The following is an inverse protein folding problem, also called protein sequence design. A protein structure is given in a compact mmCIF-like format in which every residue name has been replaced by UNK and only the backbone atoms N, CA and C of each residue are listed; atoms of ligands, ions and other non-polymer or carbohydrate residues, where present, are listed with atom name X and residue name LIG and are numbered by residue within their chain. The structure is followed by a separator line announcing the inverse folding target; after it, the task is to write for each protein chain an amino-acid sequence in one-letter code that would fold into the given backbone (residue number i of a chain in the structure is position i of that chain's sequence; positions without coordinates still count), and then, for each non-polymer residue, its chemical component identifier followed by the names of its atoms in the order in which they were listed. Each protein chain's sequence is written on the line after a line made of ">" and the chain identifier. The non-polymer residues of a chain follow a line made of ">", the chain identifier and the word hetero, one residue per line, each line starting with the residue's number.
data_IF_985276870433
#
_entry.id   IF_985276870433
#
_cell.length_a   1.000
_cell.length_b   1.000
_cell.length_c   1.000
_cell.angle_alpha   90.00
_cell.angle_beta   90.00
_cell.angle_gamma   90.00
#
_symmetry.space_group_name_H-M   'P 1'
#
loop_
_entity.id
_entity.type
_entity.pdbx_description
1 polymer ?
#
# COMPACT_ATOMS: atom_id res chain seq x y z
N UNK A 1 12.85 -40.67 -8.09
CA UNK A 1 12.20 -39.66 -7.34
C UNK A 1 12.00 -38.84 -7.79
N UNK A 2 10.75 -37.89 -7.10
CA UNK A 2 9.98 -36.36 -7.90
C UNK A 2 11.07 -35.63 -7.32
N UNK A 3 11.84 -34.54 -8.95
CA UNK A 3 12.56 -33.71 -8.32
C UNK A 3 11.39 -32.41 -7.77
N UNK A 4 11.22 -32.17 -6.13
CA UNK A 4 11.12 -31.55 -5.76
C UNK A 4 11.55 -29.77 -5.69
N UNK A 5 11.31 -28.69 -6.69
CA UNK A 5 11.71 -27.69 -6.55
C UNK A 5 11.25 -27.05 -4.83
N UNK A 6 12.04 -27.08 -4.16
CA UNK A 6 11.27 -25.76 -2.98
C UNK A 6 12.00 -24.64 -3.15
N UNK A 7 11.26 -23.76 -3.82
CA UNK A 7 11.94 -22.30 -3.49
C UNK A 7 10.81 -21.19 -2.09
N UNK A 8 11.47 -21.22 -0.64
CA UNK A 8 10.71 -20.44 0.14
C UNK A 8 11.25 -21.03 1.75
N UNK A 9 12.87 -22.04 1.21
CA UNK A 9 13.26 -22.25 2.93
C UNK A 9 14.42 -21.72 3.32
N UNK A 10 15.56 -20.99 2.45
CA UNK A 10 16.85 -20.01 2.50
C UNK A 10 17.22 -20.81 1.63
N UNK A 11 16.96 -21.76 1.14
CA UNK A 11 18.02 -22.71 0.14
C UNK A 11 18.30 -22.31 -1.47
N UNK A 12 18.18 -21.08 -1.34
CA UNK A 12 18.10 -20.21 -3.09
C UNK A 12 18.82 -18.69 -2.71
N UNK A 13 19.36 -18.67 -3.90
CA UNK A 13 20.04 -17.10 -4.07
C UNK A 13 19.68 -16.84 -5.26
N UNK A 14 20.15 -15.26 -5.53
CA UNK A 14 20.14 -14.77 -6.81
C UNK A 14 21.35 -14.50 -7.21
N UNK A 15 21.93 -14.67 -8.41
CA UNK A 15 23.66 -14.11 -8.84
C UNK A 15 23.00 -13.18 -10.12
N UNK A 16 23.37 -11.85 -10.17
CA UNK A 16 23.15 -11.46 -11.61
C UNK A 16 21.44 -11.71 -11.84
N UNK A 17 21.12 -11.84 -12.57
CA UNK A 17 19.72 -11.72 -13.54
C UNK A 17 19.28 -13.76 -13.03
N UNK A 18 19.97 -14.10 -12.33
CA UNK A 18 19.64 -15.88 -12.31
C UNK A 18 19.26 -16.31 -10.76
N UNK A 19 18.18 -17.01 -10.88
CA UNK A 19 17.77 -17.68 -9.57
C UNK A 19 18.45 -19.12 -9.76
N UNK A 20 19.54 -19.19 -8.43
CA UNK A 20 19.74 -20.36 -8.10
C UNK A 20 19.28 -20.83 -6.70
N UNK A 21 18.96 -22.60 -6.89
CA UNK A 21 19.17 -23.49 -5.64
C UNK A 21 19.96 -24.16 -5.30
N UNK A 22 19.88 -24.17 -3.59
CA UNK A 22 21.06 -25.07 -3.30
C UNK A 22 21.03 -26.61 -3.62
N UNK A 23 22.20 -26.81 -3.40
CA UNK A 23 22.46 -28.27 -3.79
C UNK A 23 22.91 -28.93 -2.31
N UNK A 24 22.12 -29.66 -1.17
CA UNK A 24 22.48 -30.04 -0.49
C UNK A 24 23.91 -31.11 -0.43
N UNK A 25 23.29 -31.94 -1.77
CA UNK A 25 24.49 -32.86 -2.13
C UNK A 25 25.75 -32.43 -1.86
N UNK A 26 25.80 -31.26 -2.53
CA UNK A 26 27.19 -30.91 -3.27
C UNK A 26 27.54 -29.29 -1.83
N UNK A 27 26.65 -28.83 -1.19
CA UNK A 27 26.70 -28.21 -0.29
C UNK A 27 27.10 -26.29 -0.93
N UNK A 28 26.54 -26.27 -2.25
CA UNK A 28 26.76 -25.20 -3.27
C UNK A 28 25.19 -24.89 -3.83
N UNK A 29 25.10 -23.80 -4.48
CA UNK A 29 24.20 -23.06 -5.07
C UNK A 29 24.51 -23.13 -6.68
N UNK A 30 23.12 -24.03 -7.38
CA UNK A 30 23.06 -24.04 -8.93
C UNK A 30 21.95 -23.30 -9.38
N UNK A 31 22.35 -23.07 -10.61
CA UNK A 31 21.41 -22.41 -12.09
C UNK A 31 20.18 -23.28 -11.95
N UNK A 32 18.67 -22.86 -11.48
CA UNK A 32 17.76 -23.61 -11.93
C UNK A 32 17.29 -23.87 -12.81
N UNK A 33 16.81 -24.86 -13.70
CA UNK A 33 16.52 -24.98 -15.18
C UNK A 33 15.02 -24.41 -15.50
N UNK A 34 15.31 -22.86 -15.27
CA UNK A 34 14.43 -22.14 -15.76
C UNK A 34 14.87 -20.89 -15.67
N UNK A 35 14.91 -20.01 -16.80
CA UNK A 35 14.96 -18.49 -17.09
C UNK A 35 14.42 -17.98 -16.44
N UNK A 36 14.53 -16.77 -15.51
CA UNK A 36 13.95 -15.57 -14.83
C UNK A 36 13.36 -14.32 -16.02
N UNK A 37 12.42 -14.08 -16.35
CA UNK A 37 12.21 -12.46 -16.90
C UNK A 37 11.25 -11.67 -16.39
N UNK A 38 11.68 -10.63 -16.28
CA UNK A 38 10.37 -9.43 -15.51
C UNK A 38 10.92 -8.21 -16.22
N UNK A 39 9.74 -7.81 -16.94
CA UNK A 39 9.42 -6.60 -18.15
C UNK A 39 9.71 -5.10 -17.16
N UNK A 40 9.39 -5.03 -15.82
CA UNK A 40 8.90 -4.14 -15.34
C UNK A 40 10.13 -4.32 -13.63
N UNK A 41 9.93 -2.89 -13.36
CA UNK A 41 10.41 -3.10 -12.05
C UNK A 41 9.43 -3.40 -11.16
N UNK A 42 9.77 -4.03 -9.87
CA UNK A 42 8.92 -4.11 -8.39
C UNK A 42 9.67 -4.64 -7.11
N UNK A 43 8.86 -3.83 -6.47
CA UNK A 43 8.77 -3.91 -5.09
C UNK A 43 8.97 -5.41 -4.12
N UNK A 44 10.13 -5.30 -3.27
CA UNK A 44 9.61 -6.90 -2.63
C UNK A 44 10.47 -5.97 -1.48
N UNK A 45 10.16 -6.71 0.22
CA UNK A 45 10.29 -6.37 1.57
C UNK A 45 11.91 -7.24 1.40
N UNK A 46 13.17 -6.73 1.78
CA UNK A 46 14.05 -7.05 1.92
C UNK A 46 14.46 -7.69 3.75
N UNK A 47 15.83 -8.40 3.68
CA UNK A 47 15.70 -9.22 5.04
C UNK A 47 15.83 -8.55 5.95
N UNK A 48 16.18 -7.02 5.95
CA UNK A 48 16.48 -6.17 6.64
C UNK A 48 14.83 -5.37 7.31
N UNK A 49 14.16 -5.84 6.63
CA UNK A 49 11.87 -5.01 6.69
C UNK A 49 12.21 -4.03 5.96
N UNK A 50 12.94 -3.40 5.29
CA UNK A 50 12.79 -2.47 4.18
C UNK A 50 12.11 -2.67 3.02
N UNK A 51 10.85 -1.93 2.41
CA UNK A 51 10.85 -2.23 1.07
C UNK A 51 12.45 -1.55 0.09
N UNK A 52 12.24 -2.68 -1.32
CA UNK A 52 13.55 -2.42 -1.84
C UNK A 52 12.94 -2.98 -3.24
N UNK A 53 13.33 -1.80 -4.64
CA UNK A 53 13.10 -1.89 -5.50
C UNK A 53 14.22 -2.99 -6.44
N UNK A 54 13.89 -3.86 -7.02
CA UNK A 54 14.58 -4.82 -7.92
C UNK A 54 13.48 -4.34 -9.28
N UNK A 55 15.18 -3.97 -10.39
CA UNK A 55 15.18 -4.16 -11.46
C UNK A 55 14.35 -4.77 -12.47
N UNK A 56 14.25 -4.50 -13.61
CA UNK A 56 14.03 -5.51 -14.70
C UNK A 56 14.73 -6.53 -14.21
N UNK A 57 14.19 -7.96 -14.56
CA UNK A 57 14.91 -9.31 -15.09
C UNK A 57 15.61 -9.92 -13.41
N UNK A 58 15.80 -9.14 -12.36
CA UNK A 58 16.25 -9.23 -11.14
C UNK A 58 15.23 -10.16 -10.52
N UNK A 59 15.49 -11.61 -10.22
CA UNK A 59 13.99 -11.92 -9.14
C UNK A 59 14.05 -11.01 -8.00
N UNK A 60 12.66 -11.19 -7.04
CA UNK A 60 12.40 -10.65 -5.78
C UNK A 60 12.07 -11.55 -5.17
N UNK A 61 13.21 -11.39 -4.00
CA UNK A 61 12.80 -12.18 -2.57
C UNK A 61 12.56 -11.97 -1.80
N UNK A 62 11.12 -11.74 -1.70
CA UNK A 62 10.46 -11.46 -0.31
C UNK A 62 10.51 -12.06 0.95
N UNK A 63 10.79 -10.89 2.32
CA UNK A 63 10.82 -11.78 3.60
C UNK A 63 9.43 -10.89 4.37
N UNK A 64 8.71 -10.44 3.67
CA UNK A 64 7.41 -9.92 4.86
C UNK A 64 6.95 -11.14 5.64
N UNK A 65 6.59 -12.48 5.04
CA UNK A 65 5.59 -13.60 5.40
C UNK A 65 6.64 -14.31 5.98
N UNK A 66 8.08 -14.50 5.62
CA UNK A 66 9.45 -15.46 6.43
C UNK A 66 10.37 -14.61 6.37
N UNK A 67 11.00 -15.07 7.76
CA UNK A 67 12.82 -14.89 7.67
C UNK A 67 13.19 -16.01 6.85
N UNK A 68 12.98 -16.67 6.50
CA UNK A 68 13.84 -17.54 5.19
C UNK A 68 13.92 -16.82 3.92
N UNK A 69 12.95 -15.73 3.55
CA UNK A 69 12.23 -15.24 2.54
C UNK A 69 11.17 -16.37 1.18
N UNK A 70 10.81 -15.80 0.55
CA UNK A 70 10.44 -16.10 -0.86
C UNK A 70 10.15 -15.82 -2.22
N UNK A 71 10.39 -16.43 -3.43
CA UNK A 71 10.50 -16.00 -4.88
C UNK A 71 9.20 -15.31 -4.65
N UNK A 72 9.02 -13.65 -4.44
CA UNK A 72 7.48 -13.25 -4.87
C UNK A 72 7.56 -13.19 -6.32
N UNK A 73 6.36 -13.91 -6.50
CA UNK A 73 5.56 -13.88 -8.21
C UNK A 73 4.16 -12.97 -8.09
N UNK A 74 4.16 -12.00 -8.49
CA UNK A 74 2.66 -11.55 -8.96
C UNK A 74 2.36 -11.23 -10.27
N UNK A 75 1.35 -11.11 -10.91
CA UNK A 75 0.64 -10.57 -12.09
C UNK A 75 1.44 -9.34 -12.40
N UNK A 76 1.54 -8.31 -13.33
CA UNK A 76 1.85 -7.28 -13.51
C UNK A 76 0.85 -6.69 -13.83
N UNK A 77 0.75 -5.76 -12.78
CA UNK A 77 -0.46 -4.59 -12.45
C UNK A 77 0.04 -2.88 -12.78
N UNK A 78 -0.95 -2.03 -13.10
CA UNK A 78 -0.72 -0.53 -12.96
C UNK A 78 -1.36 0.12 -11.87
N UNK A 79 -0.93 0.64 -10.93
CA UNK A 79 -0.95 1.53 -9.83
C UNK A 79 -1.32 2.38 -10.99
N UNK A 80 -3.30 3.21 -10.32
CA UNK A 80 -4.09 3.91 -11.19
C UNK A 80 -3.52 5.62 -10.70
N UNK A 81 -3.26 4.85 -9.51
CA UNK A 81 -2.86 6.44 -8.95
C UNK A 81 -1.14 7.33 -8.95
N UNK A 82 -0.96 8.36 -10.14
CA UNK A 82 -0.03 8.78 -11.02
C UNK A 82 1.21 9.52 -10.03
N UNK A 83 0.86 9.74 -8.40
CA UNK A 83 1.61 10.09 -7.54
C UNK A 83 1.67 9.93 -5.87
N UNK A 84 1.47 8.36 -6.15
CA UNK A 84 1.59 7.39 -5.18
C UNK A 84 2.45 7.78 -3.60
N UNK A 85 3.54 8.60 -3.90
CA UNK A 85 4.13 9.08 -2.55
C UNK A 85 4.27 10.84 -2.45
N UNK A 86 3.72 11.25 -3.54
CA UNK A 86 3.44 13.15 -3.53
C UNK A 86 2.12 13.85 -3.35
N UNK A 87 1.73 13.73 -1.88
CA UNK A 87 0.36 14.04 -1.42
C UNK A 87 0.18 15.01 -1.62
N UNK A 88 1.03 16.20 -1.83
CA UNK A 88 0.76 17.41 -2.07
C UNK A 88 0.64 17.72 -3.71
N UNK A 89 0.63 16.59 -4.12
CA UNK A 89 0.14 17.40 -5.42
C UNK A 89 -1.33 17.63 -5.85
N UNK A 90 -1.85 18.27 -7.10
CA UNK A 90 -3.00 18.70 -7.36
C UNK A 90 -3.82 17.86 -7.47
N UNK A 91 -3.34 16.62 -8.12
CA UNK A 91 -3.90 14.93 -8.15
C UNK A 91 -5.33 14.95 -7.12
N UNK A 92 -4.26 15.10 -5.68
CA UNK A 92 -4.83 14.96 -4.61
C UNK A 92 -6.05 15.89 -4.01
N UNK A 93 -6.82 15.65 -4.50
CA UNK A 93 -7.73 17.20 -3.62
C UNK A 93 -7.96 16.36 -2.17
N UNK A 94 -7.93 17.82 -1.38
CA UNK A 94 -8.46 18.24 -0.15
C UNK A 94 -9.95 18.99 -0.34
N UNK A 95 -10.04 17.70 0.31
CA UNK A 95 -11.88 17.93 0.29
C UNK A 95 -12.33 18.41 1.94
N UNK A 96 -12.97 19.31 1.98
CA UNK A 96 -13.67 19.54 3.01
C UNK A 96 -15.29 20.18 3.32
N UNK A 97 -16.01 19.85 4.53
CA UNK A 97 -17.63 20.21 4.44
C UNK A 97 -17.89 20.51 5.61
N UNK A 98 -19.27 21.00 5.83
CA UNK A 98 -19.48 21.28 7.33
C UNK A 98 -18.28 22.29 7.98
N UNK A 99 -18.53 21.62 9.20
CA UNK A 99 -17.40 22.59 9.87
C UNK A 99 -15.84 21.95 9.80
N UNK A 100 -15.89 21.06 9.06
CA UNK A 100 -14.41 19.83 8.30
C UNK A 100 -13.34 21.50 8.07
N UNK A 101 -12.32 21.12 7.77
CA UNK A 101 -11.33 21.36 7.96
C UNK A 101 -9.77 20.78 6.57
N UNK A 102 -9.52 21.61 5.71
CA UNK A 102 -8.69 21.11 4.34
C UNK A 102 -7.89 20.37 5.12
N UNK A 103 -7.64 18.82 4.89
CA UNK A 103 -6.52 18.35 5.35
C UNK A 103 -5.31 18.82 4.84
N UNK A 104 -3.92 19.31 5.76
CA UNK A 104 -3.27 19.80 5.80
C UNK A 104 -1.95 18.76 5.20
N UNK A 105 -0.87 18.68 5.01
CA UNK A 105 -0.12 17.55 4.02
C UNK A 105 1.18 18.20 4.10
N UNK A 106 2.15 17.25 4.84
CA UNK A 106 3.85 17.90 4.84
C UNK A 106 4.50 16.62 4.24
N UNK A 107 5.08 16.87 3.16
CA UNK A 107 5.94 15.62 2.75
C UNK A 107 7.17 15.84 4.03
N UNK A 108 8.14 14.39 3.21
CA UNK A 108 9.21 14.37 3.49
C UNK A 108 9.33 14.61 5.54
N UNK A 109 8.03 13.93 5.68
CA UNK A 109 8.19 14.27 7.52
C UNK A 109 8.48 13.07 8.37
N UNK A 110 8.42 12.10 7.97
CA UNK A 110 9.34 10.34 8.66
C UNK A 110 10.02 9.79 7.53
N UNK A 111 10.63 8.95 7.95
CA UNK A 111 11.02 7.83 7.46
C UNK A 111 10.28 6.60 7.41
N UNK A 112 10.33 6.22 5.94
CA UNK A 112 9.32 5.18 5.54
C UNK A 112 9.55 3.93 5.54
N UNK A 113 8.92 3.20 5.27
CA UNK A 113 9.21 1.76 5.26
C UNK A 113 9.97 1.06 3.97
N UNK A 114 10.59 2.10 3.50
CA UNK A 114 11.62 2.01 2.67
C UNK A 114 13.21 2.76 3.28
N UNK A 115 13.20 3.14 4.39
CA UNK A 115 13.58 3.64 4.80
C UNK A 115 14.91 4.81 4.78
N UNK A 116 14.00 5.64 3.61
CA UNK A 116 14.70 7.36 3.21
C UNK A 116 13.49 8.19 4.13
N UNK A 117 13.65 9.05 3.92
CA UNK A 117 12.74 10.79 4.56
C UNK A 117 11.84 10.88 3.69
N UNK A 118 11.16 10.03 3.51
CA UNK A 118 10.03 10.71 2.02
C UNK A 118 8.65 10.55 2.41
N UNK A 119 7.98 9.90 3.44
CA UNK A 119 6.46 9.74 3.88
C UNK A 119 5.89 11.05 4.49
N UNK A 120 4.79 11.41 3.80
CA UNK A 120 3.91 12.57 4.31
C UNK A 120 3.19 12.09 5.67
N UNK A 121 3.02 13.28 6.34
CA UNK A 121 2.45 13.87 7.37
C UNK A 121 1.03 14.39 7.05
N UNK A 122 -0.01 13.93 7.15
CA UNK A 122 -1.30 14.61 7.14
C UNK A 122 -2.10 14.72 8.56
N UNK A 123 -2.74 16.05 8.51
CA UNK A 123 -3.15 16.23 9.34
C UNK A 123 -4.92 16.35 9.30
N UNK A 124 -5.61 15.53 9.71
CA UNK A 124 -7.06 15.75 9.45
C UNK A 124 -8.11 16.50 10.50
N UNK A 125 -8.93 17.30 10.43
CA UNK A 125 -9.76 17.92 10.77
C UNK A 125 -10.87 18.08 10.93
N UNK A 126 -12.23 17.54 11.35
CA UNK A 126 -13.68 17.58 11.38
C UNK A 126 -14.49 18.78 11.99
N UNK A 127 -13.94 19.79 12.66
CA UNK A 127 -13.88 20.82 13.24
C UNK A 127 -14.87 20.27 14.36
N UNK A 128 -15.92 21.45 15.17
CA UNK A 128 -16.56 20.94 16.03
C UNK A 128 -17.74 20.31 16.15
N UNK A 129 -18.33 20.24 14.50
CA UNK A 129 -19.36 19.46 14.27
C UNK A 129 -19.64 18.00 14.47
N UNK A 130 -20.53 17.60 14.24
CA UNK A 130 -20.64 15.90 14.80
C UNK A 130 -21.63 15.40 13.76
N UNK A 131 -22.02 15.69 12.55
CA UNK A 131 -22.94 15.82 11.73
C UNK A 131 -21.99 15.01 10.57
N UNK A 132 -22.56 14.12 9.65
CA UNK A 132 -22.00 13.35 8.15
C UNK A 132 -21.71 14.37 7.66
N UNK A 133 -22.04 15.84 7.67
CA UNK A 133 -21.28 16.88 6.70
C UNK A 133 -19.68 17.31 6.57
N UNK A 134 -19.96 16.86 8.23
CA UNK A 134 -18.83 17.63 8.59
C UNK A 134 -17.35 16.18 8.06
N UNK A 135 -16.77 16.91 6.83
CA UNK A 135 -15.75 16.29 6.48
C UNK A 135 -13.93 16.94 6.45
N UNK A 136 -13.25 15.74 6.87
CA UNK A 136 -11.55 16.67 6.10
C UNK A 136 -11.10 15.15 5.24
N UNK A 137 -11.26 15.36 3.85
CA UNK A 137 -11.01 14.17 3.28
C UNK A 137 -9.81 14.58 2.46
N UNK A 138 -9.00 13.54 2.05
CA UNK A 138 -7.81 13.27 0.84
C UNK A 138 -8.64 12.46 -0.19
N UNK A 139 -8.57 12.94 -1.62
CA UNK A 139 -9.13 11.45 -2.43
C UNK A 139 -8.12 12.07 -4.12
N UNK A 140 -8.45 10.95 -4.65
CA UNK A 140 -7.63 10.83 -5.78
C UNK A 140 -8.77 10.16 -6.43
N UNK A 141 -8.71 10.78 -7.73
CA UNK A 141 -10.17 9.94 -9.00
C UNK A 141 -9.60 9.59 -9.75
N UNK A 142 -9.38 8.24 -10.01
CA UNK A 142 -9.13 7.66 -11.47
C UNK A 142 -10.03 7.23 -12.60
N UNK A 143 -9.75 6.76 -13.52
CA UNK A 143 -10.39 6.20 -14.31
C UNK A 143 -11.01 4.80 -14.06
N UNK A 144 -11.46 4.36 -14.24
CA UNK A 144 -12.03 2.52 -13.65
C UNK A 144 -12.96 1.85 -14.78
N UNK A 145 -12.90 0.69 -14.41
CA UNK A 145 -14.13 -0.70 -15.29
C UNK A 145 -15.27 -0.33 -14.77
N UNK A 146 -16.41 -0.10 -14.55
CA UNK A 146 -17.75 -0.73 -14.14
C UNK A 146 -17.60 -2.44 -13.56
N UNK A 147 -18.02 -2.63 -12.68
CA UNK A 147 -18.04 -3.83 -12.26
C UNK A 147 -17.43 -5.08 -12.10
N UNK A 148 -15.67 -4.35 -12.05
CA UNK A 148 -14.00 -5.13 -11.70
C UNK A 148 -13.95 -5.15 -10.34
N UNK A 149 -13.38 -5.63 -10.02
CA UNK A 149 -12.23 -5.74 -8.99
C UNK A 149 -11.54 -4.50 -9.06
N UNK A 150 -11.47 -3.53 -8.09
CA UNK A 150 -10.43 -2.86 -7.68
C UNK A 150 -9.58 -2.89 -6.32
N UNK A 151 -8.56 -3.04 -6.16
CA UNK A 151 -7.41 -3.32 -4.54
C UNK A 151 -6.89 -2.11 -4.25
N UNK A 152 -7.37 -1.29 -3.35
CA UNK A 152 -6.27 -0.09 -2.83
C UNK A 152 -5.36 -0.91 -1.46
N UNK A 153 -4.38 -0.23 -1.52
CA UNK A 153 -3.50 -0.06 -0.38
C UNK A 153 -2.92 1.18 -0.29
N UNK A 154 -2.28 1.14 1.13
CA UNK A 154 -1.48 2.13 1.59
C UNK A 154 -0.55 1.74 3.06
N UNK A 155 0.59 2.12 3.00
CA UNK A 155 1.47 2.25 4.54
C UNK A 155 0.45 3.67 5.26
N UNK A 156 0.51 3.49 6.15
CA UNK A 156 -0.60 4.12 7.20
C UNK A 156 0.46 3.96 9.12
N UNK A 157 0.69 4.60 9.29
CA UNK A 157 1.03 4.81 10.82
C UNK A 157 0.37 6.01 11.26
N UNK A 158 -0.15 6.26 12.62
CA UNK A 158 -0.60 7.13 13.57
C UNK A 158 0.71 7.78 14.18
N UNK A 159 -0.05 9.15 14.21
CA UNK A 159 1.25 9.55 15.53
C UNK A 159 1.52 9.52 16.82
N UNK A 160 0.89 8.66 17.46
CA UNK A 160 0.96 7.88 18.27
C UNK A 160 0.23 6.44 18.79
N UNK A 161 -0.45 5.99 17.64
CA UNK A 161 -1.35 4.64 17.93
C UNK A 161 -2.53 5.01 18.35
N UNK A 162 -3.55 4.12 18.37
CA UNK A 162 -5.21 4.39 18.31
C UNK A 162 -6.02 5.10 17.52
N UNK A 163 -5.18 6.06 16.82
CA UNK A 163 -6.26 7.20 15.72
C UNK A 163 -6.67 6.08 14.85
N UNK A 164 -8.05 7.21 14.77
CA UNK A 164 -9.18 6.50 13.61
C UNK A 164 -9.31 6.89 12.63
N UNK A 165 -9.22 6.57 11.43
CA UNK A 165 -9.34 6.94 9.76
C UNK A 165 -9.96 6.24 9.40
N UNK A 166 -11.28 6.41 7.95
CA UNK A 166 -11.76 6.18 7.53
C UNK A 166 -11.36 5.81 6.09
N UNK A 167 -11.42 4.86 5.42
CA UNK A 167 -10.58 4.62 4.05
C UNK A 167 -11.74 4.26 2.81
N UNK A 168 -11.93 4.56 2.02
CA UNK A 168 -12.82 4.15 0.94
C UNK A 168 -11.68 4.09 -0.39
N UNK A 169 -12.46 2.94 -1.40
CA UNK A 169 -11.50 2.91 -2.60
C UNK A 169 -12.21 3.17 -4.02
N UNK A 170 -13.36 2.31 -3.65
CA UNK A 170 -14.65 2.74 -4.99
C UNK A 170 -15.75 3.34 -4.71
N UNK A 171 -15.97 4.78 -5.87
CA UNK A 171 -17.27 5.23 -5.90
C UNK A 171 -18.63 4.63 -5.49
N UNK A 172 -19.27 4.84 -4.39
CA UNK A 172 -20.12 4.33 -3.68
C UNK A 172 -19.90 3.30 -2.74
N UNK A 173 -18.83 3.06 -2.89
CA UNK A 173 -18.52 1.99 -1.72
C UNK A 173 -18.69 2.46 -0.10
N UNK A 174 -18.77 1.57 0.81
CA UNK A 174 -18.52 1.84 1.78
C UNK A 174 -17.19 2.24 2.60
N UNK A 175 -17.40 3.27 3.78
CA UNK A 175 -16.30 3.61 4.44
C UNK A 175 -15.57 2.55 5.55
N UNK A 176 -14.53 1.99 5.39
CA UNK A 176 -13.83 1.14 6.19
C UNK A 176 -13.32 1.99 7.67
N UNK A 177 -13.29 1.76 8.72
CA UNK A 177 -12.61 2.48 9.64
C UNK A 177 -11.57 1.63 10.04
N UNK A 178 -10.03 2.56 10.45
CA UNK A 178 -8.93 1.94 10.34
C UNK A 178 -8.87 2.37 11.55
N UNK A 179 -8.07 1.52 12.65
CA UNK A 179 -7.58 2.35 14.29
C UNK A 179 -5.88 1.60 13.51
N UNK A 180 -5.19 2.80 13.69
CA UNK A 180 -3.91 2.79 13.37
C UNK A 180 -2.82 2.47 14.59
N UNK A 181 -1.82 1.85 14.58
CA UNK A 181 -0.90 2.29 15.43
C UNK A 181 0.46 2.72 15.21
N UNK A 182 1.40 3.11 16.01
CA UNK A 182 2.48 4.01 16.28
C UNK A 182 3.64 3.21 15.03
N UNK A 183 3.70 2.03 14.35
CA UNK A 183 4.22 1.25 13.56
C UNK A 183 3.64 1.27 12.02
N UNK A 184 4.37 1.24 11.30
CA UNK A 184 4.35 1.21 9.86
C UNK A 184 3.39 -0.62 9.75
N UNK A 185 1.99 -0.15 8.84
CA UNK A 185 1.47 -1.12 8.34
C UNK A 185 0.64 -0.62 6.86
N UNK A 186 0.96 -1.76 6.39
CA UNK A 186 0.48 -1.75 5.00
C UNK A 186 -1.17 -2.23 5.62
N UNK A 187 -2.21 -1.18 5.07
CA UNK A 187 -3.74 -1.94 4.80
C UNK A 187 -4.37 -1.82 3.31
N UNK A 188 -5.07 -2.48 2.90
CA UNK A 188 -5.85 -3.43 1.75
C UNK A 188 -7.51 -2.99 2.06
N UNK A 189 -7.85 -2.92 0.72
CA UNK A 189 -9.21 -3.20 0.49
C UNK A 189 -9.48 -3.57 -0.53
N UNK A 190 -10.17 -4.29 -0.79
CA UNK A 190 -10.72 -4.52 -2.06
C UNK A 190 -12.34 -4.51 -2.30
N UNK A 191 -12.64 -3.76 -3.16
CA UNK A 191 -13.89 -3.50 -3.74
C UNK A 191 -14.39 -3.63 -5.15
N UNK A 192 -15.40 -3.14 -5.80
CA UNK A 192 -16.07 -3.40 -6.95
C UNK A 192 -16.17 -2.45 -7.29
N UNK A 193 -16.08 -1.72 -8.81
CA UNK A 193 -16.17 -0.73 -8.77
C UNK A 193 -17.82 -0.54 -9.63
N UNK A 194 -18.19 0.43 -8.76
CA UNK A 194 -19.84 0.62 -9.45
C UNK A 194 -19.79 1.62 -10.37
N UNK A 195 -18.68 2.34 -10.93
CA UNK A 195 -18.67 2.98 -12.39
C UNK A 195 -17.05 3.09 -13.21
N UNK A 196 -17.20 3.87 -13.90
CA UNK A 196 -16.24 4.41 -15.33
C UNK A 196 -14.76 5.21 -14.45
N UNK A 197 -15.48 6.12 -13.46
CA UNK A 197 -14.25 6.40 -12.45
C UNK A 197 -14.79 5.94 -10.83
N UNK A 198 -13.48 6.03 -10.54
CA UNK A 198 -13.32 5.82 -9.34
C UNK A 198 -12.63 6.50 -8.24
N UNK A 199 -13.03 7.06 -7.04
CA UNK A 199 -12.39 7.64 -5.81
C UNK A 199 -11.52 6.76 -4.74
N UNK A 200 -10.47 7.34 -4.78
CA UNK A 200 -9.65 6.27 -3.42
C UNK A 200 -9.61 7.62 -2.73
N UNK A 201 -10.71 7.32 -1.61
CA UNK A 201 -10.24 8.81 -0.33
C UNK A 201 -10.20 8.08 1.33
N UNK A 202 -9.25 8.92 1.96
CA UNK A 202 -8.86 8.70 3.27
C UNK A 202 -8.78 9.92 4.13
N UNK A 203 -9.52 9.76 5.21
CA UNK A 203 -9.73 11.10 6.41
C UNK A 203 -11.13 10.92 7.24
N UNK A 204 -11.06 11.89 7.70
CA UNK A 204 -12.39 11.81 8.60
C UNK A 204 -13.96 12.33 7.80
N UNK A 205 -14.46 11.72 8.53
CA UNK A 205 -15.89 12.10 8.03
C UNK A 205 -16.98 11.77 9.72
N UNK A 206 -17.39 12.84 10.24
CA UNK A 206 -17.98 12.78 11.65
C UNK A 206 -19.89 11.44 11.54
N UNK A 207 -20.34 11.16 12.38
CA UNK A 207 -21.14 10.44 12.25
C UNK A 207 -21.60 9.41 11.47
N UNK A 208 -20.73 8.93 10.69
CA UNK A 208 -20.65 7.61 9.61
C UNK A 208 -20.83 6.33 10.34
N UNK A 209 -21.91 5.42 10.31
CA UNK A 209 -22.27 3.91 11.27
C UNK A 209 -22.32 4.63 12.74
N UNK A 210 -22.73 5.68 13.27
CA UNK A 210 -23.03 6.49 14.38
C UNK A 210 -21.94 6.45 15.30
N UNK A 211 -20.69 6.19 14.84
CA UNK A 211 -19.70 6.36 15.22
C UNK A 211 -19.31 7.53 15.34
N UNK A 212 -18.96 7.86 16.25
CA UNK A 212 -17.86 9.63 17.04
C UNK A 212 -16.36 9.10 16.68
N UNK A 213 -15.79 9.67 15.45
CA UNK A 213 -14.11 9.66 15.51
C UNK A 213 -13.65 10.52 15.71
N UNK A 214 -12.86 10.59 16.10
CA UNK A 214 -11.94 11.71 16.31
C UNK A 214 -11.87 12.70 15.64
N UNK A 215 -11.98 14.11 16.22
CA UNK A 215 -12.09 15.44 15.32
C UNK A 215 -11.13 15.92 14.77
N UNK A 216 -9.38 15.54 15.16
CA UNK A 216 -8.74 15.98 14.82
C UNK A 216 -7.62 15.01 14.86
N UNK A 217 -6.73 14.50 13.74
CA UNK A 217 -6.27 13.12 14.09
C UNK A 217 -4.80 13.49 12.54
N UNK A 218 -3.49 13.02 13.48
CA UNK A 218 -2.39 13.36 12.79
C UNK A 218 -2.17 11.92 12.02
N UNK A 219 -1.55 11.66 11.18
CA UNK A 219 -1.16 10.31 10.37
C UNK A 219 -0.07 10.46 9.61
N UNK A 220 0.81 9.38 9.47
CA UNK A 220 1.79 9.20 8.43
C UNK A 220 1.15 8.67 7.00
N UNK A 221 1.63 8.82 5.92
CA UNK A 221 1.49 7.88 5.03
C UNK A 221 2.74 7.68 3.92
N UNK A 222 2.29 6.42 3.18
CA UNK A 222 3.34 5.93 1.92
C UNK A 222 2.59 5.25 1.33
N UNK A 223 3.26 5.37 -0.42
CA UNK A 223 3.16 4.26 -1.06
C UNK A 223 1.86 3.93 -1.29
N UNK A 224 0.62 5.05 -1.54
CA UNK A 224 -0.52 4.46 -2.03
C UNK A 224 -0.83 3.58 -3.43
N UNK A 225 -1.31 2.97 -3.87
CA UNK A 225 -1.87 2.37 -4.75
C UNK A 225 -3.21 2.22 -4.64
N UNK A 226 -3.86 2.08 -6.01
CA UNK A 226 -4.86 1.76 -6.30
C UNK A 226 -5.03 0.80 -7.43
N UNK A 227 -5.27 -0.36 -7.82
CA UNK A 227 -4.91 -1.74 -8.72
C UNK A 227 -6.26 -2.04 -9.53
N UNK A 228 -6.77 -2.80 -10.71
CA UNK A 228 -7.50 -3.38 -11.14
C UNK A 228 -6.47 -4.52 -10.44
N UNK A 229 -7.65 -5.76 -9.81
CA UNK A 229 -7.45 -6.96 -9.32
C UNK A 229 -7.93 -6.79 -7.83
N UNK A 230 -8.11 -8.17 -7.16
CA UNK A 230 -8.25 -8.82 -5.98
C UNK A 230 -7.60 -8.61 -5.16
N UNK A 231 -6.56 -8.17 -4.89
CA UNK A 231 -5.08 -8.31 -4.34
C UNK A 231 -4.25 -7.26 -4.76
N UNK A 232 -3.50 -6.52 -4.05
CA UNK A 232 -2.20 -5.59 -4.44
C UNK A 232 -1.22 -6.58 -4.77
N UNK A 233 -0.38 -5.37 -5.30
CA UNK A 233 0.96 -5.98 -5.90
C UNK A 233 2.36 -5.18 -5.24
#
# INVERSE_FOLDING_TARGET
>A
MANTLNLGNGDWATKENSLLGYNSENGNYKPLPFDFTRASNGTFVNKSGLIETAANGVPRIDFSDSTSGALLLEPQRTNLLTYSNDFINVAWSKNQSGTGLIPVVTSNSLISPDGTLNASKVVFNTGVGVSTSDVSMLEDTVTATSGVAINQSVYLRGENGGETILIRGANGGAYTTLTLTNEWVRYESTETSGATSSTWSIGLRQGLGGVVINSNVTIYMYAAQFEIGSYST
#
